data_IF_111918499909
#
_entry.id   IF_111918499909
#
_cell.length_a   1.000
_cell.length_b   1.000
_cell.length_c   1.000
_cell.angle_alpha   90.00
_cell.angle_beta   90.00
_cell.angle_gamma   90.00
#
_symmetry.space_group_name_H-M   'P 1'
#
loop_
_entity.id
_entity.type
_entity.pdbx_description
1 polymer ?
#
# COMPACT_ATOMS: atom_id res chain seq x y z
N UNK A 1 -49.75 -20.27 -18.99
CA UNK A 1 -49.90 -18.96 -19.54
C UNK A 1 -49.34 -17.78 -18.32
N UNK A 2 -48.31 -17.39 -19.11
CA UNK A 2 -48.21 -15.74 -18.58
C UNK A 2 -46.38 -15.58 -19.31
N UNK A 3 -46.28 -15.03 -20.58
CA UNK A 3 -45.52 -14.93 -21.26
C UNK A 3 -44.64 -13.49 -20.90
N UNK A 4 -43.66 -13.50 -19.61
CA UNK A 4 -43.15 -12.41 -19.98
C UNK A 4 -41.80 -12.53 -21.05
N UNK A 5 -41.31 -11.34 -22.05
CA UNK A 5 -40.77 -11.08 -22.76
C UNK A 5 -39.33 -10.46 -21.79
N UNK A 6 -38.01 -11.65 -22.47
CA UNK A 6 -36.83 -10.82 -21.99
C UNK A 6 -36.00 -10.31 -23.22
N UNK A 7 -35.75 -9.29 -23.26
CA UNK A 7 -35.60 -8.02 -24.58
C UNK A 7 -34.22 -8.22 -24.76
N UNK A 8 -33.08 -8.23 -26.23
CA UNK A 8 -32.03 -8.21 -25.92
C UNK A 8 -30.75 -7.30 -25.15
N UNK A 9 -30.16 -7.76 -24.44
CA UNK A 9 -28.92 -6.92 -23.19
C UNK A 9 -27.99 -7.13 -24.77
N UNK A 10 -27.95 -5.73 -25.36
CA UNK A 10 -26.48 -5.75 -26.35
C UNK A 10 -25.71 -5.61 -25.39
N UNK A 11 -24.60 -6.44 -25.79
CA UNK A 11 -23.25 -6.24 -25.06
C UNK A 11 -22.21 -4.85 -25.50
N UNK A 12 -21.51 -4.05 -24.63
CA UNK A 12 -20.97 -3.41 -23.97
C UNK A 12 -19.47 -3.43 -25.35
N UNK A 13 -19.45 -2.78 -26.23
CA UNK A 13 -18.33 -2.59 -27.37
C UNK A 13 -17.44 -2.27 -26.33
N UNK A 14 -16.27 -3.36 -25.69
CA UNK A 14 -15.07 -2.87 -25.67
C UNK A 14 -13.83 -2.16 -26.83
N UNK A 15 -14.15 -0.70 -26.84
CA UNK A 15 -13.15 -0.27 -27.32
C UNK A 15 -11.52 -0.63 -26.71
N UNK A 16 -10.60 -0.84 -27.38
CA UNK A 16 -9.40 -0.77 -26.51
C UNK A 16 -8.53 0.63 -26.66
N UNK A 17 -8.49 1.06 -25.45
CA UNK A 17 -7.86 2.27 -25.15
C UNK A 17 -6.55 2.08 -25.37
N UNK A 18 -6.17 2.48 -26.44
CA UNK A 18 -4.80 2.71 -26.64
C UNK A 18 -4.28 4.05 -25.81
N UNK A 19 -3.37 3.63 -24.72
CA UNK A 19 -2.71 4.49 -23.87
C UNK A 19 -1.27 4.84 -24.58
N UNK A 20 -1.06 4.27 -25.31
CA UNK A 20 -0.29 5.08 -26.44
C UNK A 20 -0.04 6.91 -25.90
N UNK A 21 0.69 6.87 -25.19
CA UNK A 21 0.91 8.72 -24.91
C UNK A 21 0.88 8.84 -26.27
N UNK A 22 0.49 9.34 -27.04
CA UNK A 22 0.30 9.94 -28.82
C UNK A 22 0.41 11.14 -28.41
N UNK A 23 1.56 11.09 -28.72
CA UNK A 23 2.74 13.01 -29.10
C UNK A 23 1.95 13.03 -30.06
N UNK A 24 0.85 14.34 -29.33
CA UNK A 24 -0.23 15.42 -30.14
C UNK A 24 0.72 16.10 -30.88
N UNK A 25 1.11 15.92 -32.17
CA UNK A 25 1.43 16.94 -32.98
C UNK A 25 1.79 18.05 -32.97
N UNK A 26 2.70 18.65 -32.19
CA UNK A 26 2.78 20.21 -31.37
C UNK A 26 2.73 21.19 -32.30
N UNK A 27 2.37 20.93 -33.40
CA UNK A 27 2.16 21.63 -34.75
C UNK A 27 0.90 22.80 -34.71
N UNK A 28 -0.29 21.90 -33.67
CA UNK A 28 -1.74 22.44 -34.43
C UNK A 28 -2.55 22.34 -32.81
N UNK A 29 -1.84 23.28 -31.89
CA UNK A 29 -2.35 23.82 -30.62
C UNK A 29 -2.96 25.46 -30.47
N UNK A 30 -4.33 25.58 -30.00
CA UNK A 30 -4.36 27.08 -30.10
C UNK A 30 -3.90 27.74 -28.87
N UNK A 31 -2.80 28.52 -28.54
CA UNK A 31 -1.52 29.27 -28.02
C UNK A 31 -1.52 28.59 -26.33
N UNK A 32 -0.37 27.57 -25.84
CA UNK A 32 -1.06 27.01 -24.80
C UNK A 32 -0.50 28.21 -23.58
N UNK A 33 -1.10 28.67 -22.44
CA UNK A 33 -1.49 29.69 -21.64
C UNK A 33 -0.12 29.39 -21.42
N UNK A 34 0.67 30.87 -20.96
CA UNK A 34 1.87 30.75 -20.22
C UNK A 34 1.96 30.69 -18.88
N UNK A 35 3.10 29.64 -18.35
CA UNK A 35 3.31 29.42 -17.26
C UNK A 35 2.57 29.82 -16.08
N UNK A 36 2.66 31.20 -16.17
CA UNK A 36 2.35 32.60 -15.12
C UNK A 36 0.90 32.27 -15.19
N UNK A 37 -0.29 32.20 -16.60
CA UNK A 37 -1.47 32.29 -16.46
C UNK A 37 -2.43 30.91 -15.32
N UNK A 38 -1.39 29.87 -15.89
CA UNK A 38 -1.83 28.51 -15.28
C UNK A 38 -1.25 28.49 -13.97
N UNK A 39 -0.55 28.71 -13.38
CA UNK A 39 -0.09 28.89 -11.79
C UNK A 39 -1.21 29.99 -11.60
N UNK A 40 -1.25 31.01 -11.91
CA UNK A 40 -2.62 31.54 -11.68
C UNK A 40 -3.54 31.32 -11.47
N UNK A 41 -4.16 30.47 -12.41
CA UNK A 41 -5.34 29.35 -11.92
C UNK A 41 -5.43 28.62 -11.12
N UNK A 42 -4.18 28.03 -10.88
CA UNK A 42 -3.36 27.04 -10.36
C UNK A 42 -4.19 27.20 -8.49
N UNK A 43 -3.50 28.53 -8.34
CA UNK A 43 -3.16 29.32 -6.93
C UNK A 43 -4.90 29.68 -6.41
N UNK A 44 -5.65 30.28 -7.62
CA UNK A 44 -6.71 30.32 -7.24
C UNK A 44 -7.61 28.70 -6.80
N UNK A 45 -7.97 28.00 -7.34
CA UNK A 45 -8.40 26.79 -7.58
C UNK A 45 -7.95 26.22 -6.13
N UNK A 46 -6.82 26.65 -5.77
CA UNK A 46 -6.49 26.03 -4.37
C UNK A 46 -7.14 26.93 -3.41
N UNK A 47 -6.87 28.19 -3.20
CA UNK A 47 -7.52 29.25 -2.41
C UNK A 47 -8.79 29.28 -2.34
N UNK A 48 -9.72 28.73 -3.38
CA UNK A 48 -11.18 28.16 -3.31
C UNK A 48 -11.40 27.10 -2.56
N UNK A 49 -10.61 25.63 -2.98
CA UNK A 49 -10.94 24.73 -2.25
C UNK A 49 -10.48 24.93 -0.64
N UNK A 50 -9.38 25.87 -0.33
CA UNK A 50 -9.26 25.84 0.90
C UNK A 50 -10.31 26.71 1.90
N UNK A 51 -10.87 27.26 1.01
CA UNK A 51 -12.56 28.53 1.14
C UNK A 51 -13.15 27.31 1.44
N UNK A 52 -13.44 26.68 0.66
CA UNK A 52 -14.91 25.74 0.77
C UNK A 52 -14.94 24.98 2.20
N UNK A 53 -13.34 23.99 1.92
CA UNK A 53 -13.22 23.14 3.01
C UNK A 53 -13.22 23.71 4.52
N UNK A 54 -12.85 25.40 4.76
CA UNK A 54 -12.58 25.43 6.37
C UNK A 54 -14.04 26.27 6.72
N UNK A 55 -15.06 26.65 5.55
CA UNK A 55 -16.61 26.75 5.50
C UNK A 55 -17.11 25.57 6.20
N UNK A 56 -17.00 24.59 5.35
CA UNK A 56 -17.88 23.69 5.90
C UNK A 56 -17.20 22.43 7.27
N UNK A 57 -16.29 22.89 7.11
CA UNK A 57 -15.58 22.34 8.89
C UNK A 57 -16.07 22.78 9.86
N UNK A 58 -16.18 24.08 9.55
CA UNK A 58 -17.30 24.78 11.06
C UNK A 58 -18.48 24.72 11.09
N UNK A 59 -19.38 24.44 9.41
CA UNK A 59 -20.60 24.11 10.03
C UNK A 59 -20.63 22.51 10.66
N UNK A 60 -19.46 21.52 10.11
CA UNK A 60 -20.07 20.20 10.55
C UNK A 60 -19.34 20.12 12.10
N UNK A 61 -18.15 20.56 12.06
CA UNK A 61 -18.00 21.26 13.64
C UNK A 61 -19.48 21.17 14.94
N UNK A 62 -19.70 21.99 14.26
CA UNK A 62 -20.84 22.91 14.99
C UNK A 62 -21.89 21.55 15.53
N UNK A 63 -21.98 21.29 14.28
CA UNK A 63 -22.94 20.32 14.58
C UNK A 63 -23.18 19.08 14.93
N UNK A 64 -21.80 18.31 15.09
CA UNK A 64 -20.90 17.36 15.83
C UNK A 64 -21.34 18.23 17.23
N UNK A 65 -20.94 18.70 17.56
CA UNK A 65 -21.14 19.62 18.77
C UNK A 65 -22.28 19.55 19.15
N UNK A 66 -23.37 20.12 18.16
CA UNK A 66 -24.76 20.15 18.73
C UNK A 66 -25.48 18.62 19.15
N UNK A 67 -24.74 17.36 17.99
CA UNK A 67 -25.38 16.22 18.51
C UNK A 67 -24.85 15.83 19.79
N UNK A 68 -23.39 16.22 20.10
CA UNK A 68 -23.45 15.85 21.33
C UNK A 68 -23.77 16.64 22.62
N UNK A 69 -23.98 17.69 22.50
CA UNK A 69 -24.81 18.41 23.50
C UNK A 69 -25.87 17.92 24.07
N UNK A 70 -25.96 17.43 25.55
CA UNK A 70 -27.48 16.58 25.85
C UNK A 70 -27.96 17.59 25.88
N UNK A 71 -29.29 16.77 25.10
CA UNK A 71 -30.80 17.19 24.69
C UNK A 71 -31.14 18.23 25.76
N UNK A 72 -30.98 19.33 26.24
CA UNK A 72 -31.35 20.27 27.08
C UNK A 72 -32.54 19.74 27.51
N UNK A 73 -32.62 18.78 28.55
CA UNK A 73 -33.76 18.37 29.27
C UNK A 73 -34.59 19.76 29.57
N UNK A 74 -34.84 19.98 28.94
CA UNK A 74 -36.00 21.49 30.11
C UNK A 74 -36.91 20.17 30.97
N UNK A 75 -36.39 19.98 31.45
CA UNK A 75 -36.87 19.41 33.05
C UNK A 75 -37.87 20.80 33.61
N UNK A 76 -38.49 20.92 32.59
CA UNK A 76 -39.99 21.77 33.80
C UNK A 76 -40.06 20.29 34.28
N UNK A 77 -40.06 20.29 35.22
CA UNK A 77 -39.71 19.16 36.33
C UNK A 77 -41.30 18.22 37.02
N UNK A 78 -41.98 18.93 35.71
CA UNK A 78 -43.61 18.44 36.34
C UNK A 78 -43.99 17.29 35.51
N UNK A 79 -43.91 16.94 34.19
CA UNK A 79 -44.97 16.66 32.86
C UNK A 79 -44.13 15.07 32.17
N UNK A 80 -42.85 14.87 32.27
CA UNK A 80 -42.47 13.14 32.01
C UNK A 80 -42.84 11.84 32.89
N UNK A 81 -44.26 11.54 32.73
CA UNK A 81 -44.62 10.38 34.07
C UNK A 81 -45.64 9.74 32.30
N UNK A 82 -45.60 10.37 31.45
CA UNK A 82 -46.55 9.47 30.15
C UNK A 82 -45.47 10.07 28.70
N UNK A 83 -45.24 8.33 28.44
CA UNK A 83 -45.12 8.72 26.69
C UNK A 83 -44.06 7.33 25.67
N UNK A 84 -42.99 7.09 26.99
CA UNK A 84 -42.08 6.22 25.73
C UNK A 84 -40.95 5.58 26.85
N UNK A 85 -41.74 5.07 27.57
CA UNK A 85 -41.43 3.86 28.09
C UNK A 85 -41.74 2.55 27.65
N UNK A 86 -42.84 2.27 27.14
CA UNK A 86 -44.15 1.54 27.03
C UNK A 86 -43.27 0.20 26.16
N UNK A 87 -42.09 -0.58 25.69
CA UNK A 87 -41.55 -1.26 25.68
C UNK A 87 -40.57 -2.29 26.67
N UNK A 88 -40.19 -0.98 28.02
CA UNK A 88 -39.54 -1.63 29.06
C UNK A 88 -40.34 -1.95 30.45
N UNK A 89 -41.02 -1.06 30.50
CA UNK A 89 -41.69 -0.87 31.92
C UNK A 89 -43.20 -1.72 31.74
N UNK A 90 -43.68 -2.06 30.36
CA UNK A 90 -44.60 -3.05 30.74
C UNK A 90 -44.33 -4.95 30.41
N UNK A 91 -43.36 -5.32 31.11
CA UNK A 91 -42.42 -6.32 31.41
C UNK A 91 -42.48 -6.14 32.62
N UNK A 92 -42.45 -5.14 33.49
CA UNK A 92 -41.97 -4.89 34.96
C UNK A 92 -43.68 -4.53 35.38
N UNK A 93 -44.48 -6.06 35.70
CA UNK A 93 -45.56 -5.80 35.89
C UNK A 93 -45.47 -4.98 37.59
N UNK A 94 -46.24 -4.25 37.11
CA UNK A 94 -47.22 -2.97 38.48
C UNK A 94 -47.44 -4.04 39.68
N UNK A 95 -46.44 -4.47 40.27
CA UNK A 95 -46.75 -5.31 41.64
C UNK A 95 -46.60 -3.69 43.04
N UNK A 96 -47.01 -2.89 43.22
CA UNK A 96 -47.26 -2.25 43.99
C UNK A 96 -47.72 -3.14 45.41
N UNK A 97 -46.93 -4.15 45.94
CA UNK A 97 -46.92 -4.97 47.10
C UNK A 97 -45.34 -4.30 47.26
N UNK A 98 -45.33 -2.98 47.87
CA UNK A 98 -44.01 -2.78 48.85
C UNK A 98 -43.61 -3.34 50.15
N UNK A 99 -43.10 -4.75 49.69
CA UNK A 99 -42.52 -5.01 50.94
C UNK A 99 -41.35 -4.67 50.96
N UNK A 100 -41.19 -4.12 52.00
CA UNK A 100 -40.44 -2.98 52.84
C UNK A 100 -38.82 -4.57 52.94
N UNK A 101 -38.47 -4.45 51.80
CA UNK A 101 -37.38 -5.26 52.04
C UNK A 101 -35.76 -5.05 52.31
N UNK A 102 -35.83 -5.10 53.68
CA UNK A 102 -35.16 -4.55 54.42
C UNK A 102 -33.75 -5.90 54.48
N UNK A 103 -33.23 -5.93 53.40
CA UNK A 103 -32.21 -6.66 53.41
C UNK A 103 -31.23 -6.14 51.97
N UNK A 104 -30.27 -5.57 52.22
CA UNK A 104 -29.26 -4.10 51.28
C UNK A 104 -28.59 -5.98 50.74
N UNK A 105 -29.35 -6.64 49.89
CA UNK A 105 -28.55 -8.44 49.15
C UNK A 105 -29.14 -7.68 47.90
N UNK A 106 -27.55 -7.64 47.39
CA UNK A 106 -27.26 -7.27 46.23
C UNK A 106 -27.83 -8.67 45.21
N UNK A 107 -28.68 -8.28 44.54
CA UNK A 107 -29.20 -9.37 43.35
C UNK A 107 -29.24 -9.19 41.63
N UNK A 108 -28.45 -10.32 40.96
CA UNK A 108 -28.38 -10.04 39.94
C UNK A 108 -29.77 -10.40 39.24
N UNK A 109 -30.17 -9.24 37.89
CA UNK A 109 -31.17 -10.14 37.40
C UNK A 109 -31.13 -10.87 36.39
N UNK A 110 -31.35 -11.74 35.99
CA UNK A 110 -30.91 -12.94 34.50
C UNK A 110 -32.04 -13.11 33.97
N UNK A 111 -31.93 -12.17 32.61
CA UNK A 111 -33.17 -12.39 31.91
C UNK A 111 -32.40 -13.37 30.87
N UNK A 112 -33.29 -14.76 30.80
CA UNK A 112 -32.65 -15.83 29.08
C UNK A 112 -33.35 -15.50 28.42
N UNK A 113 -32.47 -14.91 27.69
CA UNK A 113 -33.01 -14.58 25.77
C UNK A 113 -34.15 -15.65 25.11
N UNK A 114 -33.84 -16.82 25.70
CA UNK A 114 -34.59 -17.70 24.82
C UNK A 114 -36.22 -17.55 25.54
N UNK A 115 -36.08 -18.04 26.47
CA UNK A 115 -37.77 -18.26 27.30
C UNK A 115 -37.78 -16.85 27.34
N UNK A 116 -37.31 -15.58 27.68
CA UNK A 116 -37.50 -13.78 27.90
C UNK A 116 -37.99 -14.27 29.41
N UNK A 117 -37.74 -15.32 29.98
CA UNK A 117 -37.81 -15.40 31.83
C UNK A 117 -37.36 -14.53 32.54
N UNK A 118 -37.52 -14.40 33.58
CA UNK A 118 -36.47 -13.21 34.10
C UNK A 118 -36.50 -13.68 35.44
N UNK A 119 -35.03 -14.02 36.29
CA UNK A 119 -35.17 -14.88 37.42
C UNK A 119 -33.71 -13.73 37.77
N UNK A 120 -34.04 -13.57 39.50
CA UNK A 120 -33.68 -13.25 40.53
C UNK A 120 -32.46 -14.06 41.00
N UNK A 121 -31.50 -13.90 41.21
CA UNK A 121 -30.22 -14.39 41.35
C UNK A 121 -29.30 -13.57 42.80
N UNK A 122 -29.78 -13.97 43.60
CA UNK A 122 -29.35 -13.47 44.63
C UNK A 122 -27.61 -13.80 44.89
N UNK A 123 -27.11 -12.58 44.82
CA UNK A 123 -25.81 -12.17 44.87
C UNK A 123 -24.94 -12.56 46.43
N UNK A 124 -24.91 -14.23 46.79
CA UNK A 124 -24.13 -14.19 47.89
C UNK A 124 -22.59 -13.90 47.95
N UNK A 125 -22.39 -12.95 48.60
CA UNK A 125 -20.61 -12.60 48.39
C UNK A 125 -20.35 -13.42 49.18
N UNK A 126 -19.74 -14.74 48.52
CA UNK A 126 -19.00 -16.01 48.94
C UNK A 126 -17.93 -15.24 49.21
N UNK A 127 -17.46 -14.34 50.45
CA UNK A 127 -15.75 -14.67 50.70
C UNK A 127 -15.22 -15.62 50.50
N UNK A 128 -14.60 -16.17 49.13
CA UNK A 128 -13.93 -16.92 48.80
C UNK A 128 -12.37 -16.65 49.06
N UNK A 129 -11.94 -16.68 50.26
CA UNK A 129 -10.63 -16.55 50.96
C UNK A 129 -8.96 -17.87 49.90
N UNK A 130 -9.61 -17.46 48.72
CA UNK A 130 -8.80 -17.95 47.86
C UNK A 130 -7.82 -17.05 47.78
N UNK A 131 -6.68 -17.65 48.65
CA UNK A 131 -4.92 -16.50 48.59
C UNK A 131 -4.70 -17.04 47.41
N UNK A 132 -4.64 -16.63 46.42
CA UNK A 132 -3.88 -16.05 44.93
C UNK A 132 -2.79 -15.22 45.07
N UNK A 133 -1.73 -16.45 44.85
CA UNK A 133 -0.58 -15.29 44.91
C UNK A 133 -0.93 -14.70 43.45
N UNK A 134 -0.65 -13.62 43.94
CA UNK A 134 -0.12 -13.00 42.84
C UNK A 134 1.17 -13.46 42.04
N UNK A 135 1.07 -13.65 40.25
CA UNK A 135 1.89 -13.68 39.61
C UNK A 135 3.11 -12.49 39.28
N UNK A 136 4.20 -12.93 39.43
CA UNK A 136 5.19 -11.86 39.05
C UNK A 136 4.43 -10.71 37.87
N UNK A 137 5.02 -9.43 37.90
CA UNK A 137 4.64 -8.67 36.67
C UNK A 137 5.46 -9.02 35.70
N UNK A 138 4.48 -9.24 34.15
CA UNK A 138 5.06 -9.35 33.08
C UNK A 138 4.54 -8.60 31.88
N UNK A 139 5.27 -7.93 31.18
CA UNK A 139 4.62 -7.34 30.30
C UNK A 139 4.49 -8.43 28.94
N UNK A 140 2.63 -7.40 28.21
CA UNK A 140 2.70 -8.63 26.94
C UNK A 140 3.83 -8.71 25.93
N UNK A 141 4.36 -9.72 25.53
CA UNK A 141 5.46 -9.82 24.78
C UNK A 141 4.80 -10.77 23.28
N UNK A 142 4.53 -10.33 22.32
CA UNK A 142 3.86 -10.98 20.80
C UNK A 142 4.91 -12.47 21.22
N UNK A 143 4.57 -13.53 20.75
CA UNK A 143 5.65 -14.15 20.56
C UNK A 143 6.56 -14.32 18.59
N UNK A 144 7.57 -14.79 18.51
CA UNK A 144 8.45 -14.92 17.28
C UNK A 144 9.48 -16.25 17.33
N UNK A 145 9.10 -16.71 16.41
CA UNK A 145 10.17 -17.63 15.59
C UNK A 145 11.00 -17.19 15.18
N UNK A 146 11.07 -16.12 14.05
CA UNK A 146 12.35 -15.62 13.79
C UNK A 146 12.38 -14.00 14.21
N UNK A 147 13.64 -13.38 14.19
CA UNK A 147 14.08 -12.06 14.22
C UNK A 147 13.12 -11.09 13.36
N UNK A 148 12.77 -10.15 14.37
CA UNK A 148 12.08 -9.13 13.60
C UNK A 148 12.86 -7.54 13.45
N UNK A 149 12.98 -7.04 12.33
CA UNK A 149 14.10 -6.17 12.40
C UNK A 149 12.74 -5.26 11.92
N UNK A 150 13.83 -3.77 12.54
CA UNK A 150 12.99 -2.63 12.23
C UNK A 150 12.75 -1.89 11.10
N UNK A 151 11.95 -2.01 10.34
CA UNK A 151 11.97 -1.10 9.56
C UNK A 151 12.69 0.72 9.92
N UNK A 152 13.34 1.05 8.82
CA UNK A 152 13.84 2.45 9.24
C UNK A 152 12.85 3.81 9.20
N UNK A 153 11.63 3.37 8.41
CA UNK A 153 10.34 3.86 8.48
C UNK A 153 9.58 3.91 9.16
N UNK A 154 9.57 2.71 9.90
CA UNK A 154 8.81 2.27 11.22
C UNK A 154 8.67 3.70 12.32
N UNK A 155 7.53 4.25 12.59
CA UNK A 155 7.36 5.09 13.47
C UNK A 155 8.51 4.86 15.02
N UNK A 156 8.13 3.37 15.60
CA UNK A 156 8.91 2.53 16.26
C UNK A 156 10.14 2.68 16.28
N UNK A 157 10.94 3.06 15.43
CA UNK A 157 12.44 3.18 15.04
C UNK A 157 12.88 4.01 14.96
N UNK A 158 11.95 5.52 15.04
CA UNK A 158 11.98 6.87 15.03
C UNK A 158 12.85 7.33 16.28
N UNK A 159 14.22 7.91 16.10
CA UNK A 159 14.94 8.49 17.41
C UNK A 159 13.92 9.17 17.98
N UNK A 160 12.29 9.18 18.18
CA UNK A 160 11.83 10.13 18.62
C UNK A 160 10.16 8.75 20.11
N UNK A 161 9.98 9.30 20.60
CA UNK A 161 8.90 8.76 21.44
C UNK A 161 7.70 9.21 21.15
N UNK A 162 6.66 7.77 21.04
CA UNK A 162 5.98 7.46 20.25
C UNK A 162 4.76 7.99 21.24
N UNK A 163 4.90 7.59 22.57
CA UNK A 163 4.04 8.09 23.68
C UNK A 163 4.60 8.07 24.75
N UNK A 164 3.85 9.29 25.88
CA UNK A 164 4.95 9.59 27.28
C UNK A 164 4.10 7.98 28.10
N UNK A 165 5.31 7.38 28.31
CA UNK A 165 5.06 6.34 29.28
C UNK A 165 4.77 6.94 30.86
N UNK A 166 3.61 5.85 31.27
CA UNK A 166 2.88 6.55 32.37
C UNK A 166 2.04 8.05 32.17
N UNK A 167 1.68 8.63 31.69
CA UNK A 167 0.94 9.58 31.13
C UNK A 167 0.09 9.99 32.19
N UNK A 168 -0.88 9.00 32.86
CA UNK A 168 -1.39 8.97 33.74
C UNK A 168 -0.79 9.30 35.11
N UNK A 169 0.37 8.43 35.74
CA UNK A 169 0.91 8.78 37.03
C UNK A 169 1.56 10.34 37.28
N UNK A 170 0.82 11.07 37.76
CA UNK A 170 1.78 11.97 38.31
C UNK A 170 2.90 12.25 39.19
N UNK A 171 3.19 11.11 39.78
CA UNK A 171 4.35 10.82 40.09
C UNK A 171 5.81 10.02 39.12
N UNK A 172 5.19 10.22 38.00
CA UNK A 172 6.33 9.72 36.84
C UNK A 172 6.76 10.67 36.40
N UNK A 173 7.99 11.48 36.74
CA UNK A 173 8.39 12.90 36.49
C UNK A 173 9.00 12.29 34.43
N UNK A 174 8.14 12.32 33.84
CA UNK A 174 9.30 11.59 32.19
C UNK A 174 10.04 12.55 31.91
N UNK A 175 10.15 13.91 32.43
CA UNK A 175 10.93 14.86 31.44
C UNK A 175 12.44 14.87 32.02
N UNK A 176 12.90 14.34 33.39
CA UNK A 176 13.82 13.66 34.10
C UNK A 176 14.38 12.59 33.91
N UNK A 177 13.08 11.63 33.50
CA UNK A 177 13.33 10.56 33.35
C UNK A 177 13.67 9.88 32.17
N UNK A 178 13.91 10.53 30.89
CA UNK A 178 14.22 10.67 30.09
C UNK A 178 15.44 10.93 29.44
N UNK A 179 16.18 10.42 29.20
CA UNK A 179 17.76 10.97 28.81
C UNK A 179 17.29 11.67 27.53
N UNK A 180 18.09 13.30 27.80
CA UNK A 180 17.69 13.86 26.31
C UNK A 180 18.48 13.66 24.87
N UNK A 181 19.30 12.71 25.22
CA UNK A 181 20.66 12.09 24.43
C UNK A 181 19.46 11.03 23.34
N UNK A 182 18.54 10.19 24.38
CA UNK A 182 17.78 8.88 23.42
C UNK A 182 16.75 9.54 22.77
N UNK A 183 16.20 10.68 23.28
CA UNK A 183 14.57 10.61 22.10
C UNK A 183 15.10 12.40 21.91
N UNK A 184 15.37 12.92 20.26
CA UNK A 184 15.35 14.00 19.47
C UNK A 184 13.27 14.44 20.15
N UNK A 185 12.71 14.10 20.39
CA UNK A 185 11.21 14.36 20.53
C UNK A 185 10.07 13.88 20.77
N UNK A 186 9.10 14.28 20.43
CA UNK A 186 7.67 13.50 20.34
C UNK A 186 7.38 13.00 19.26
N UNK A 187 7.00 11.92 18.75
CA UNK A 187 6.77 11.80 17.12
C UNK A 187 5.03 12.83 16.84
N UNK A 188 4.41 12.54 17.30
CA UNK A 188 3.21 13.02 16.83
C UNK A 188 3.19 14.87 17.04
N UNK A 189 4.44 15.32 17.48
CA UNK A 189 4.81 16.63 17.26
C UNK A 189 5.30 17.32 16.33
N UNK A 190 6.03 16.29 15.55
CA UNK A 190 6.66 16.35 14.04
C UNK A 190 6.27 16.02 13.10
N UNK A 191 5.86 14.48 13.31
CA UNK A 191 5.25 13.73 12.14
C UNK A 191 3.79 14.12 11.18
N UNK A 192 3.20 14.62 12.40
CA UNK A 192 2.00 14.75 11.92
C UNK A 192 1.32 16.04 11.11
N UNK A 193 1.66 15.66 9.57
CA UNK A 193 0.63 15.85 8.28
C UNK A 193 -0.68 16.79 8.66
N UNK A 194 -0.94 17.73 8.73
CA UNK A 194 -1.95 18.43 8.80
C UNK A 194 -3.29 17.71 8.13
N UNK A 195 -4.23 16.67 8.69
CA UNK A 195 -4.79 16.11 7.74
C UNK A 195 -6.08 16.89 6.87
N UNK A 196 -6.53 18.19 7.51
CA UNK A 196 -6.94 19.20 6.35
C UNK A 196 -6.34 19.52 5.58
N UNK A 197 -4.99 20.17 5.46
CA UNK A 197 -4.10 20.22 4.43
C UNK A 197 -4.00 19.70 3.63
N UNK A 198 -4.03 18.31 3.67
CA UNK A 198 -3.81 16.61 2.96
C UNK A 198 -4.74 16.77 1.86
N UNK A 199 -5.86 16.69 2.58
CA UNK A 199 -7.10 16.89 1.71
C UNK A 199 -7.46 18.03 1.08
N UNK A 200 -7.37 19.09 1.41
CA UNK A 200 -7.28 20.35 0.42
C UNK A 200 -6.46 20.15 -0.77
N UNK A 201 -5.36 20.03 -0.70
CA UNK A 201 -4.20 19.89 -1.78
C UNK A 201 -4.83 18.39 -2.50
N UNK A 202 -5.08 17.27 -1.84
CA UNK A 202 -5.94 16.31 -2.72
C UNK A 202 -7.41 16.78 -3.72
N UNK A 203 -7.98 17.66 -3.48
CA UNK A 203 -9.17 17.96 -3.88
C UNK A 203 -8.32 19.40 -4.58
N UNK A 204 -7.71 20.02 -4.48
CA UNK A 204 -7.00 21.04 -5.62
C UNK A 204 -6.51 19.56 -6.89
N UNK A 205 -5.56 19.09 -6.60
CA UNK A 205 -4.94 18.30 -7.83
C UNK A 205 -6.33 17.52 -8.24
N UNK A 206 -7.18 16.98 -7.26
CA UNK A 206 -8.55 16.52 -8.30
C UNK A 206 -9.17 17.40 -9.42
N UNK A 207 -9.14 18.78 -8.58
CA UNK A 207 -9.67 20.00 -9.84
C UNK A 207 -8.73 20.41 -10.55
N UNK A 208 -7.46 20.41 -10.60
CA UNK A 208 -7.09 20.43 -11.66
C UNK A 208 -6.50 19.64 -12.40
N UNK A 209 -6.70 18.40 -12.13
CA UNK A 209 -6.50 17.25 -13.03
C UNK A 209 -7.58 16.85 -13.91
N UNK A 210 -8.91 16.77 -13.30
CA UNK A 210 -10.39 16.41 -13.99
C UNK A 210 -11.04 17.76 -14.72
N UNK A 211 -10.85 18.82 -13.60
CA UNK A 211 -11.11 20.47 -13.68
C UNK A 211 -10.72 21.49 -14.67
N UNK A 212 -9.06 21.08 -14.94
CA UNK A 212 -8.84 22.07 -15.96
C UNK A 212 -8.33 21.31 -16.89
N UNK A 213 -8.34 19.71 -17.01
CA UNK A 213 -7.28 18.75 -17.86
C UNK A 213 -5.57 19.14 -17.94
N UNK A 214 -5.41 19.71 -16.46
CA UNK A 214 -3.71 19.22 -16.43
C UNK A 214 -3.44 18.16 -16.49
N UNK A 215 -2.24 17.50 -16.90
CA UNK A 215 -1.12 16.65 -16.69
C UNK A 215 -0.92 16.92 -15.47
N UNK A 216 -0.35 15.21 -15.06
CA UNK A 216 -0.08 15.20 -13.36
C UNK A 216 1.51 16.08 -13.13
N UNK A 217 2.37 15.67 -14.19
CA UNK A 217 3.60 16.18 -14.65
C UNK A 217 3.76 17.88 -14.78
N UNK A 218 2.55 18.42 -15.24
CA UNK A 218 2.28 19.70 -15.78
C UNK A 218 2.08 20.52 -13.94
N UNK A 219 1.21 19.66 -13.37
CA UNK A 219 0.91 19.96 -12.03
C UNK A 219 2.01 19.96 -11.05
N UNK A 220 3.00 19.62 -11.28
CA UNK A 220 3.87 19.00 -10.63
C UNK A 220 5.06 20.18 -11.02
N UNK A 221 5.23 20.22 -12.40
CA UNK A 221 5.94 21.27 -12.84
C UNK A 221 5.78 23.12 -12.00
N UNK A 222 4.34 22.90 -11.95
CA UNK A 222 3.93 24.26 -10.84
C UNK A 222 4.45 24.56 -9.69
N UNK A 223 5.22 23.50 -9.05
CA UNK A 223 5.25 23.42 -7.62
C UNK A 223 4.39 23.95 -6.67
N UNK A 224 2.97 24.24 -6.83
CA UNK A 224 2.23 24.34 -6.11
C UNK A 224 1.69 23.34 -4.84
N UNK A 225 1.78 22.55 -5.12
CA UNK A 225 1.39 21.19 -4.23
C UNK A 225 2.71 20.60 -4.22
N UNK A 226 3.10 19.45 -2.75
CA UNK A 226 3.69 18.70 -3.02
C UNK A 226 3.85 17.81 -4.37
N UNK A 227 4.56 17.02 -4.96
CA UNK A 227 4.50 16.26 -5.89
C UNK A 227 3.50 15.21 -5.44
N UNK A 228 2.28 15.09 -6.82
CA UNK A 228 1.42 14.36 -6.58
C UNK A 228 1.85 12.80 -6.54
N UNK A 229 3.05 12.51 -7.22
CA UNK A 229 3.37 10.96 -7.56
C UNK A 229 4.99 10.93 -7.53
N UNK A 230 5.63 10.18 -6.89
CA UNK A 230 6.92 10.00 -6.81
C UNK A 230 7.63 8.57 -7.00
N UNK A 231 6.88 7.88 -7.97
CA UNK A 231 7.07 6.36 -8.25
C UNK A 231 5.73 5.72 -7.64
N UNK A 232 6.09 5.02 -7.16
CA UNK A 232 4.71 3.71 -6.89
C UNK A 232 4.65 4.32 -5.27
N UNK A 233 5.14 4.50 -4.37
CA UNK A 233 5.65 4.51 -3.02
C UNK A 233 5.69 6.07 -2.07
N UNK A 234 5.89 7.24 -2.83
CA UNK A 234 5.47 8.03 -2.27
C UNK A 234 4.52 9.40 -3.18
N UNK A 235 4.19 10.56 -2.60
CA UNK A 235 3.77 12.10 -2.84
C UNK A 235 2.30 11.88 -2.84
N UNK A 236 1.63 12.41 -3.01
CA UNK A 236 0.40 13.09 -2.29
C UNK A 236 -0.82 11.74 -2.58
N UNK A 237 -0.75 11.61 -3.83
CA UNK A 237 -1.76 10.34 -4.14
C UNK A 237 -1.56 9.06 -3.12
N UNK A 238 -0.23 8.88 -2.96
CA UNK A 238 0.03 7.56 -2.27
C UNK A 238 -0.35 7.55 -1.05
N UNK A 239 0.45 8.80 -0.24
CA UNK A 239 0.11 9.37 1.49
C UNK A 239 -1.40 9.40 1.69
N UNK A 240 -1.99 10.03 0.70
CA UNK A 240 -3.43 9.85 0.90
C UNK A 240 -4.02 8.26 0.69
N UNK A 241 -3.46 7.48 -0.01
CA UNK A 241 -4.24 6.07 -0.17
C UNK A 241 -3.91 5.14 0.93
N UNK A 242 -3.27 5.28 1.90
CA UNK A 242 -2.97 4.76 3.00
C UNK A 242 -3.92 4.93 4.29
N UNK A 243 -4.83 6.07 3.47
CA UNK A 243 -5.39 6.32 5.15
C UNK A 243 -7.16 6.42 4.81
N UNK A 244 -7.67 6.47 5.79
CA UNK A 244 -9.65 7.02 5.37
C UNK A 244 -9.61 8.63 5.53
N UNK A 245 -9.94 8.78 4.35
CA UNK A 245 -10.84 9.87 4.28
C UNK A 245 -11.58 10.89 4.29
N UNK A 246 -11.36 11.89 5.01
CA UNK A 246 -12.48 12.56 5.47
C UNK A 246 -13.63 12.61 4.55
N UNK A 247 -14.85 11.97 4.34
CA UNK A 247 -15.76 12.38 2.60
C UNK A 247 -16.39 14.03 3.21
N UNK A 248 -15.77 15.16 2.62
CA UNK A 248 -16.59 16.26 2.86
C UNK A 248 -17.41 16.45 1.52
N UNK A 249 -18.18 17.59 1.37
CA UNK A 249 -19.18 17.80 0.30
C UNK A 249 -19.01 18.17 -1.09
N UNK A 250 -17.66 19.35 -0.44
CA UNK A 250 -17.11 20.07 -1.64
C UNK A 250 -16.29 18.95 -2.77
N UNK A 251 -16.41 18.21 -2.06
CA UNK A 251 -15.37 16.53 -2.93
C UNK A 251 -16.56 16.08 -4.12
N UNK A 252 -17.70 16.02 -3.68
CA UNK A 252 -18.77 15.30 -4.05
C UNK A 252 -19.93 15.89 -4.80
N UNK A 253 -19.63 17.46 -4.15
CA UNK A 253 -20.41 18.60 -5.02
C UNK A 253 -20.32 19.27 -6.53
N UNK A 254 -18.80 18.69 -6.67
CA UNK A 254 -18.48 19.22 -8.03
C UNK A 254 -18.99 17.83 -9.48
N UNK A 255 -19.14 18.17 -10.53
CA UNK A 255 -19.60 17.74 -11.71
C UNK A 255 -18.45 16.57 -11.98
N UNK A 256 -17.18 16.90 -11.76
CA UNK A 256 -16.05 15.90 -11.44
C UNK A 256 -16.35 14.62 -11.17
N UNK A 257 -15.55 13.51 -11.95
CA UNK A 257 -15.23 11.93 -11.54
C UNK A 257 -15.62 11.87 -9.92
N UNK A 258 -16.23 10.67 -9.71
CA UNK A 258 -16.61 10.78 -8.03
C UNK A 258 -15.54 10.16 -7.31
N UNK A 259 -14.54 9.74 -7.93
CA UNK A 259 -13.32 8.76 -7.07
C UNK A 259 -12.51 10.24 -7.35
N UNK A 260 -12.23 10.48 -5.85
CA UNK A 260 -11.27 11.12 -5.46
C UNK A 260 -9.99 10.97 -5.39
N UNK A 261 -9.54 9.74 -6.41
CA UNK A 261 -8.72 10.15 -6.72
C UNK A 261 -8.51 9.79 -8.23
N UNK A 262 -7.54 10.66 -8.62
CA UNK A 262 -7.55 10.35 -10.40
C UNK A 262 -7.12 9.30 -10.47
N UNK A 263 -7.99 8.32 -11.42
CA UNK A 263 -7.59 6.73 -11.10
C UNK A 263 -6.12 6.75 -12.10
N UNK A 264 -5.32 6.99 -11.37
CA UNK A 264 -4.08 6.86 -12.06
C UNK A 264 -3.36 5.46 -11.05
N UNK A 265 -4.04 4.53 -10.93
CA UNK A 265 -3.79 3.18 -10.41
C UNK A 265 -2.42 2.70 -11.81
N UNK A 266 -1.19 3.11 -10.63
CA UNK A 266 0.19 2.38 -11.49
C UNK A 266 0.52 0.74 -11.42
N UNK A 267 -0.92 0.37 -10.47
CA UNK A 267 -0.78 -1.37 -10.29
C UNK A 267 -0.53 -1.44 -11.77
N UNK A 268 0.27 -1.80 -12.53
CA UNK A 268 0.62 -2.68 -13.47
C UNK A 268 -0.57 -2.96 -14.38
N UNK A 269 -0.61 -2.55 -15.55
CA UNK A 269 -1.98 -3.44 -16.35
C UNK A 269 -1.70 -5.42 -16.57
N UNK A 270 -2.43 -5.74 -16.53
CA UNK A 270 -2.45 -7.41 -17.00
C UNK A 270 -1.43 -7.39 -17.80
N UNK A 271 -1.21 -6.86 -18.59
CA UNK A 271 -0.77 -7.06 -20.24
C UNK A 271 1.23 -6.32 -19.75
N UNK A 272 1.42 -5.94 -18.78
CA UNK A 272 2.90 -4.69 -18.64
C UNK A 272 3.69 -5.78 -17.70
N UNK A 273 4.00 -6.67 -17.75
CA UNK A 273 5.08 -7.44 -16.91
C UNK A 273 6.35 -7.09 -16.54
N UNK A 274 6.61 -6.03 -17.46
CA UNK A 274 8.29 -5.32 -16.90
C UNK A 274 7.30 -4.26 -15.77
N UNK A 275 6.19 -3.62 -15.59
CA UNK A 275 6.07 -2.56 -14.31
C UNK A 275 5.64 -4.22 -13.43
N UNK A 276 5.09 -5.15 -13.29
CA UNK A 276 4.45 -5.91 -12.61
C UNK A 276 6.03 -6.30 -12.00
N UNK A 277 6.61 -6.86 -12.44
CA UNK A 277 7.50 -7.26 -11.90
C UNK A 277 8.47 -6.30 -10.90
N UNK A 278 8.66 -5.23 -11.85
CA UNK A 278 9.58 -4.07 -10.88
C UNK A 278 8.79 -3.29 -9.93
N UNK A 279 7.70 -3.56 -9.73
CA UNK A 279 6.97 -3.61 -8.49
C UNK A 279 6.93 -3.84 -7.62
N UNK A 280 6.96 -5.79 -7.84
CA UNK A 280 7.20 -6.58 -7.20
C UNK A 280 8.82 -6.74 -6.36
N UNK A 281 9.74 -6.78 -7.15
CA UNK A 281 11.18 -7.05 -6.78
C UNK A 281 11.86 -6.28 -5.65
N UNK A 282 11.07 -4.95 -5.04
CA UNK A 282 11.66 -4.38 -4.23
C UNK A 282 11.13 -5.29 -2.86
N UNK A 283 9.92 -5.40 -2.86
CA UNK A 283 9.28 -6.21 -1.80
C UNK A 283 9.30 -7.64 -1.52
N UNK A 284 10.12 -8.22 -2.62
CA UNK A 284 10.73 -9.87 -2.26
C UNK A 284 12.57 -9.77 -1.42
N UNK A 285 12.40 -10.50 -0.37
CA UNK A 285 13.45 -10.75 0.13
C UNK A 285 14.33 -12.09 -0.93
N UNK A 286 15.45 -11.91 -1.48
CA UNK A 286 16.43 -12.51 -2.49
C UNK A 286 17.12 -13.32 -1.28
N UNK A 287 17.35 -13.15 -0.52
CA UNK A 287 18.17 -14.16 0.77
C UNK A 287 17.39 -15.08 1.03
N UNK A 288 18.41 -16.03 0.51
CA UNK A 288 17.96 -17.54 0.49
C UNK A 288 17.62 -18.42 1.70
N UNK A 289 17.69 -17.39 2.75
CA UNK A 289 17.18 -18.01 3.82
C UNK A 289 15.47 -17.87 4.18
N UNK A 290 15.51 -16.53 3.61
CA UNK A 290 13.90 -15.75 3.95
C UNK A 290 12.85 -15.84 2.69
N UNK A 291 13.37 -15.84 1.61
CA UNK A 291 12.34 -16.04 0.07
C UNK A 291 11.08 -15.80 0.67
N UNK A 292 10.91 -14.83 1.41
CA UNK A 292 9.49 -14.18 1.62
C UNK A 292 9.59 -13.06 0.58
N UNK A 293 8.13 -12.19 0.59
CA UNK A 293 8.01 -10.80 0.30
C UNK A 293 7.59 -10.06 1.47
N UNK A 294 7.79 -9.08 1.91
CA UNK A 294 7.94 -7.92 3.02
C UNK A 294 8.77 -9.49 4.29
N UNK A 295 9.87 -9.09 3.73
CA UNK A 295 10.36 -9.89 4.73
C UNK A 295 10.88 -9.43 6.09
N UNK A 296 10.52 -10.13 7.31
CA UNK A 296 10.38 -9.02 8.93
C UNK A 296 11.59 -9.27 9.16
N UNK A 297 13.01 -9.81 8.19
CA UNK A 297 13.94 -9.56 9.19
C UNK A 297 14.91 -8.66 7.99
N UNK A 298 15.14 -8.34 6.91
CA UNK A 298 15.80 -7.66 6.37
C UNK A 298 14.62 -6.81 5.05
N UNK A 299 14.94 -5.65 6.47
CA UNK A 299 13.29 -4.74 6.09
C UNK A 299 14.38 -3.44 4.99
N UNK A 300 13.40 -3.39 3.74
CA UNK A 300 14.03 -1.92 3.21
C UNK A 300 13.47 -2.46 1.65
N UNK A 301 13.48 -1.48 0.77
CA UNK A 301 13.06 -1.63 -0.50
C UNK A 301 14.78 -2.39 -1.36
N UNK A 302 13.92 -3.61 -1.61
CA UNK A 302 15.32 -4.76 -1.42
C UNK A 302 16.18 -3.84 -3.00
N UNK A 303 17.31 -3.73 -3.32
CA UNK A 303 17.78 -3.52 -4.26
C UNK A 303 17.04 -4.09 -5.84
N UNK A 304 16.77 -3.37 -6.59
CA UNK A 304 16.35 -4.27 -8.04
C UNK A 304 17.66 -5.04 -8.45
N UNK A 305 17.42 -5.91 -9.18
CA UNK A 305 18.32 -7.07 -9.69
C UNK A 305 18.96 -5.67 -10.94
N UNK A 306 19.77 -5.57 -11.55
CA UNK A 306 20.39 -4.79 -12.54
C UNK A 306 20.10 -5.71 -13.67
N UNK A 307 19.93 -4.92 -14.65
CA UNK A 307 19.53 -5.76 -16.08
C UNK A 307 20.80 -6.49 -16.31
N UNK A 308 21.03 -7.43 -16.61
CA UNK A 308 22.07 -8.32 -16.51
C UNK A 308 22.06 -8.89 -18.00
N UNK A 309 23.50 -8.44 -18.78
CA UNK A 309 24.13 -8.68 -19.81
C UNK A 309 24.00 -9.73 -20.33
N UNK A 310 23.52 -10.29 -21.41
CA UNK A 310 23.65 -11.68 -21.72
C UNK A 310 25.72 -11.96 -21.99
N UNK A 311 26.19 -13.00 -21.68
CA UNK A 311 26.77 -13.42 -21.53
C UNK A 311 27.49 -15.15 -22.31
N UNK A 312 26.65 -15.58 -22.63
CA UNK A 312 26.82 -16.73 -23.86
C UNK A 312 26.17 -16.26 -24.97
N UNK A 313 27.18 -16.74 -26.14
CA UNK A 313 26.83 -16.57 -27.27
C UNK A 313 25.95 -17.82 -28.08
N UNK A 314 25.77 -17.68 -28.64
CA UNK A 314 24.39 -18.59 -29.50
C UNK A 314 24.54 -20.14 -29.44
N UNK A 315 25.70 -19.93 -29.78
CA UNK A 315 26.45 -21.46 -29.92
C UNK A 315 27.04 -21.88 -28.66
N UNK A 316 27.57 -21.34 -27.77
CA UNK A 316 27.49 -21.47 -26.48
C UNK A 316 26.36 -22.40 -25.70
N UNK A 317 25.31 -21.52 -26.18
CA UNK A 317 23.93 -22.34 -25.96
C UNK A 317 23.69 -23.43 -26.22
N UNK A 318 23.46 -23.52 -27.34
CA UNK A 318 23.63 -24.37 -28.56
C UNK A 318 24.37 -26.06 -27.67
N UNK A 319 25.58 -25.50 -27.89
CA UNK A 319 26.61 -26.76 -27.43
C UNK A 319 27.00 -26.95 -25.99
N UNK A 320 26.23 -26.31 -24.73
CA UNK A 320 26.24 -26.40 -23.30
C UNK A 320 26.34 -27.55 -22.92
N UNK A 321 27.49 -28.34 -21.87
CA UNK A 321 27.07 -29.34 -21.62
C UNK A 321 25.90 -29.62 -20.73
N UNK A 322 25.84 -31.61 -20.44
CA UNK A 322 24.86 -31.37 -19.46
C UNK A 322 23.21 -31.49 -19.77
N UNK A 323 23.12 -30.96 -21.55
CA UNK A 323 21.07 -30.32 -21.39
C UNK A 323 20.86 -31.47 -22.50
N UNK A 324 19.76 -32.30 -22.37
CA UNK A 324 19.26 -33.21 -23.01
C UNK A 324 18.39 -32.04 -24.24
N UNK A 325 18.19 -32.69 -25.27
CA UNK A 325 16.82 -32.33 -26.30
C UNK A 325 15.77 -32.04 -25.30
N UNK A 326 15.17 -31.36 -25.60
CA UNK A 326 13.79 -31.50 -24.27
C UNK A 326 12.58 -32.04 -25.49
N UNK A 327 12.49 -31.81 -27.19
CA UNK A 327 11.75 -32.28 -27.91
C UNK A 327 12.98 -32.74 -29.34
N UNK A 328 11.69 -32.85 -30.39
CA UNK A 328 12.58 -33.87 -31.67
C UNK A 328 13.08 -32.28 -32.20
N UNK A 329 11.98 -31.19 -31.96
CA UNK A 329 12.49 -29.75 -32.64
C UNK A 329 13.05 -28.95 -31.49
N UNK A 330 13.77 -29.45 -30.91
CA UNK A 330 14.81 -28.73 -29.93
C UNK A 330 15.74 -27.46 -30.58
N UNK A 331 16.05 -26.37 -29.70
CA UNK A 331 16.76 -25.17 -30.86
C UNK A 331 18.33 -26.01 -30.56
N UNK A 332 18.66 -27.03 -30.33
CA UNK A 332 20.33 -27.90 -30.64
C UNK A 332 19.97 -28.17 -31.43
N UNK A 333 18.99 -28.62 -32.65
CA UNK A 333 18.87 -29.39 -32.96
C UNK A 333 18.73 -28.44 -34.66
N UNK A 334 18.97 -27.01 -33.89
CA UNK A 334 18.81 -25.93 -35.33
C UNK A 334 20.53 -25.90 -35.83
N UNK A 335 20.84 -26.32 -37.27
CA UNK A 335 21.70 -26.22 -37.92
C UNK A 335 21.89 -24.57 -38.06
N UNK A 336 23.06 -23.64 -37.63
CA UNK A 336 22.88 -22.50 -38.21
C UNK A 336 23.24 -22.04 -40.02
N UNK A 337 23.07 -23.24 -40.60
CA UNK A 337 23.35 -22.99 -42.09
C UNK A 337 22.00 -23.01 -42.84
N UNK A 338 20.97 -23.37 -42.19
CA UNK A 338 19.57 -23.12 -42.97
C UNK A 338 19.19 -21.50 -43.08
N UNK A 339 19.24 -21.35 -44.03
CA UNK A 339 18.65 -20.15 -45.09
C UNK A 339 16.97 -20.40 -44.75
N UNK A 340 16.58 -21.90 -44.22
CA UNK A 340 14.93 -22.09 -44.65
C UNK A 340 14.54 -22.31 -43.22
N UNK A 341 15.21 -21.80 -42.09
CA UNK A 341 14.19 -21.32 -40.90
C UNK A 341 13.30 -20.17 -41.52
N UNK A 342 12.32 -20.11 -42.41
CA UNK A 342 11.29 -19.28 -42.97
C UNK A 342 10.04 -20.13 -42.67
N UNK A 343 9.84 -21.38 -42.35
CA UNK A 343 8.80 -22.31 -42.49
C UNK A 343 8.13 -22.53 -41.05
N UNK A 344 8.19 -21.79 -39.50
CA UNK A 344 7.47 -22.49 -38.62
C UNK A 344 7.66 -21.33 -37.75
N UNK A 345 7.76 -20.18 -38.02
CA UNK A 345 7.67 -19.30 -36.60
C UNK A 345 6.52 -18.77 -36.52
N UNK A 346 5.74 -18.93 -35.29
CA UNK A 346 4.68 -18.22 -35.52
C UNK A 346 4.68 -16.81 -35.27
N UNK A 347 3.99 -15.79 -35.72
CA UNK A 347 4.13 -14.36 -35.22
C UNK A 347 4.39 -14.06 -33.77
N UNK A 348 4.90 -13.97 -33.27
CA UNK A 348 4.87 -13.48 -31.51
C UNK A 348 4.54 -12.18 -32.33
N UNK A 349 3.47 -12.05 -31.31
CA UNK A 349 2.86 -10.01 -31.13
C UNK A 349 3.86 -9.23 -30.65
N UNK A 350 3.47 -8.26 -30.67
CA UNK A 350 4.80 -6.74 -30.33
C UNK A 350 4.61 -7.06 -28.68
N UNK A 351 3.73 -7.66 -27.94
CA UNK A 351 3.54 -7.49 -26.32
C UNK A 351 4.05 -8.87 -25.70
N UNK A 352 3.95 -9.77 -26.68
CA UNK A 352 4.82 -11.08 -25.96
C UNK A 352 6.38 -10.87 -26.49
N UNK A 353 6.85 -10.03 -26.91
CA UNK A 353 8.01 -9.82 -27.69
C UNK A 353 8.52 -8.54 -26.40
N UNK A 354 7.04 -7.77 -25.93
CA UNK A 354 7.97 -7.37 -24.71
C UNK A 354 8.11 -7.36 -23.62
N UNK A 355 7.40 -8.78 -23.28
CA UNK A 355 7.41 -9.73 -22.01
C UNK A 355 8.43 -10.65 -22.40
N UNK A 356 9.11 -11.38 -23.17
CA UNK A 356 10.04 -11.68 -23.33
C UNK A 356 11.38 -10.93 -22.86
N UNK A 357 11.62 -10.02 -23.90
CA UNK A 357 12.41 -8.84 -23.69
C UNK A 357 12.87 -8.74 -21.91
N UNK A 358 11.75 -8.48 -20.98
CA UNK A 358 11.59 -8.31 -20.00
C UNK A 358 12.19 -9.23 -19.45
N UNK A 359 12.22 -10.66 -19.22
CA UNK A 359 12.43 -11.92 -18.79
C UNK A 359 14.06 -11.84 -18.96
N UNK A 360 14.32 -11.48 -19.89
CA UNK A 360 15.46 -11.45 -20.88
C UNK A 360 16.52 -10.85 -20.16
N UNK A 361 16.20 -9.56 -19.88
CA UNK A 361 16.55 -8.28 -18.76
C UNK A 361 17.01 -8.98 -17.55
N UNK A 362 16.92 -10.10 -16.95
CA UNK A 362 16.52 -10.99 -15.83
C UNK A 362 17.56 -11.87 -15.90
N UNK A 363 16.92 -12.88 -17.02
CA UNK A 363 17.80 -14.24 -17.20
C UNK A 363 18.29 -14.55 -18.58
N UNK A 364 19.36 -13.78 -19.29
CA UNK A 364 19.77 -13.94 -20.43
C UNK A 364 20.39 -14.88 -20.89
N UNK A 365 20.98 -15.42 -20.25
CA UNK A 365 21.83 -16.76 -20.26
C UNK A 365 21.19 -18.26 -20.19
N UNK A 366 20.03 -18.20 -19.33
CA UNK A 366 18.84 -19.00 -19.16
C UNK A 366 18.96 -19.85 -20.79
N UNK A 367 18.58 -21.27 -20.17
CA UNK A 367 18.49 -22.33 -21.78
C UNK A 367 17.33 -21.86 -22.05
N UNK A 368 17.03 -21.70 -23.99
CA UNK A 368 15.57 -21.70 -24.38
C UNK A 368 14.94 -22.62 -24.01
N UNK A 369 15.43 -23.82 -23.47
CA UNK A 369 13.99 -24.79 -23.25
C UNK A 369 13.59 -24.07 -21.97
N UNK A 370 13.85 -23.96 -21.26
CA UNK A 370 13.90 -23.60 -19.88
C UNK A 370 12.89 -21.95 -20.28
N UNK A 371 13.32 -20.92 -20.54
CA UNK A 371 12.27 -19.79 -21.22
C UNK A 371 11.64 -20.49 -22.39
N UNK A 372 11.12 -21.33 -23.15
CA UNK A 372 10.28 -21.92 -23.73
C UNK A 372 9.13 -22.07 -22.42
N UNK A 373 9.44 -22.86 -21.47
CA UNK A 373 8.24 -22.79 -20.30
C UNK A 373 7.85 -21.87 -19.84
N UNK A 374 8.89 -20.77 -19.68
CA UNK A 374 8.35 -19.17 -19.03
C UNK A 374 7.41 -19.01 -19.53
N UNK A 375 7.61 -18.20 -21.12
CA UNK A 375 7.41 -17.92 -21.90
C UNK A 375 6.39 -18.70 -22.86
N UNK A 376 6.07 -19.94 -22.41
CA UNK A 376 5.12 -20.55 -23.05
C UNK A 376 4.95 -20.89 -24.30
N UNK A 377 6.16 -20.71 -25.36
CA UNK A 377 6.65 -20.66 -26.65
C UNK A 377 7.31 -21.78 -26.66
N UNK A 378 7.50 -22.45 -28.36
CA UNK A 378 8.72 -23.25 -28.68
C UNK A 378 10.06 -22.75 -28.20
N UNK A 379 11.33 -23.93 -27.72
CA UNK A 379 12.01 -23.37 -27.63
C UNK A 379 12.97 -22.83 -28.87
N UNK A 380 12.56 -23.56 -30.08
CA UNK A 380 13.38 -22.99 -31.18
C UNK A 380 12.93 -21.84 -31.62
N UNK A 381 11.84 -21.14 -31.48
CA UNK A 381 11.45 -19.63 -31.51
C UNK A 381 11.84 -19.18 -30.57
N UNK A 382 12.31 -19.35 -29.22
CA UNK A 382 12.21 -18.20 -27.96
C UNK A 382 13.73 -18.14 -28.49
N UNK A 383 14.49 -19.21 -29.08
CA UNK A 383 16.17 -18.97 -29.42
C UNK A 383 16.33 -18.32 -30.37
N UNK A 384 15.79 -18.36 -31.40
CA UNK A 384 15.72 -17.39 -32.74
C UNK A 384 15.55 -16.30 -32.61
N UNK A 385 14.29 -15.75 -31.76
CA UNK A 385 14.21 -14.26 -30.96
C UNK A 385 15.31 -13.77 -30.10
N UNK A 386 15.69 -14.66 -28.98
CA UNK A 386 17.20 -14.65 -28.58
C UNK A 386 18.38 -13.96 -28.77
N UNK A 387 18.31 -14.51 -30.77
CA UNK A 387 19.34 -14.11 -31.27
C UNK A 387 19.60 -13.06 -31.89
N UNK A 388 18.18 -12.78 -32.11
CA UNK A 388 17.65 -12.09 -32.25
C UNK A 388 18.18 -10.81 -31.52
N UNK A 389 17.66 -10.88 -29.99
CA UNK A 389 17.48 -9.50 -29.19
C UNK A 389 19.18 -9.06 -29.15
N UNK A 390 19.89 -10.14 -28.93
CA UNK A 390 21.32 -10.63 -28.26
C UNK A 390 21.78 -11.06 -29.60
N UNK A 391 22.05 -10.28 -30.42
CA UNK A 391 23.34 -10.61 -32.10
C UNK A 391 24.67 -10.89 -30.80
N UNK A 392 25.70 -11.97 -31.84
CA UNK A 392 26.44 -12.95 -31.11
C UNK A 392 27.52 -11.19 -31.22
N UNK A 393 27.74 -10.67 -32.10
CA UNK A 393 28.34 -9.62 -31.83
C UNK A 393 28.60 -8.32 -31.13
N UNK A 394 27.03 -8.47 -30.23
CA UNK A 394 26.70 -7.42 -29.31
C UNK A 394 27.22 -7.77 -27.25
N UNK A 395 27.34 -9.64 -27.38
CA UNK A 395 27.47 -10.01 -25.79
C UNK A 395 29.45 -9.83 -26.38
N UNK A 396 29.28 -9.09 -25.41
CA UNK A 396 30.84 -8.74 -25.26
C UNK A 396 31.17 -9.94 -24.45
N UNK A 397 32.80 -10.85 -24.70
CA UNK A 397 33.51 -11.60 -24.02
C UNK A 397 33.90 -11.25 -22.90
N UNK A 398 33.20 -11.87 -21.77
CA UNK A 398 33.78 -11.16 -20.64
C UNK A 398 34.84 -12.62 -20.44
N UNK A 399 35.84 -12.29 -21.10
CA UNK A 399 37.28 -12.42 -20.73
C UNK A 399 37.33 -13.15 -19.72
N UNK A 400 37.14 -14.32 -19.19
CA UNK A 400 37.89 -15.78 -18.50
C UNK A 400 38.65 -15.91 -17.27
N UNK A 401 38.03 -14.93 -16.64
CA UNK A 401 38.44 -14.33 -15.62
C UNK A 401 37.21 -14.98 -14.22
N UNK A 402 36.00 -15.51 -14.64
CA UNK A 402 35.52 -15.84 -13.31
C UNK A 402 35.96 -17.54 -12.79
N UNK A 403 36.51 -17.87 -13.58
CA UNK A 403 37.20 -18.85 -13.13
C UNK A 403 37.87 -18.37 -12.11
N UNK A 404 38.86 -17.56 -11.94
CA UNK A 404 39.92 -16.84 -11.06
C UNK A 404 38.75 -16.84 -9.50
N UNK A 405 38.00 -15.59 -9.89
CA UNK A 405 36.92 -15.45 -9.06
C UNK A 405 36.68 -16.10 -8.36
N UNK A 406 35.68 -17.25 -8.64
CA UNK A 406 35.17 -18.26 -8.00
C UNK A 406 36.28 -19.27 -7.41
N UNK A 407 37.23 -19.36 -7.45
CA UNK A 407 38.04 -20.10 -7.01
C UNK A 407 39.29 -19.47 -5.76
N UNK A 408 39.06 -18.13 -5.56
CA UNK A 408 39.50 -17.28 -4.82
C UNK A 408 38.43 -16.72 -3.68
N UNK A 409 36.91 -16.62 -3.72
CA UNK A 409 36.05 -16.20 -2.73
C UNK A 409 36.11 -17.38 -1.81
N UNK A 410 36.89 -17.18 -0.84
CA UNK A 410 36.97 -17.72 0.55
C UNK A 410 35.31 -17.37 1.31
N UNK A 411 34.63 -17.69 1.00
CA UNK A 411 32.87 -17.45 1.98
C UNK A 411 33.42 -17.24 3.01
N UNK A 412 34.26 -16.31 3.66
CA UNK A 412 34.21 -15.67 5.12
C UNK A 412 32.67 -15.87 5.56
N UNK A 413 32.27 -16.73 6.27
CA UNK A 413 31.16 -16.29 6.86
C UNK A 413 31.01 -15.34 7.99
N UNK A 414 31.34 -14.10 7.64
CA UNK A 414 31.22 -12.99 8.48
C UNK A 414 30.04 -12.94 9.23
N UNK A 415 29.51 -14.03 10.10
CA UNK A 415 28.65 -13.75 11.39
C UNK A 415 28.31 -12.24 11.63
N UNK A 416 27.75 -11.32 10.25
CA UNK A 416 27.99 -10.19 10.90
C UNK A 416 26.57 -9.76 11.54
N UNK A 417 26.52 -10.34 12.73
CA UNK A 417 25.66 -9.74 13.98
C UNK A 417 26.64 -8.72 14.67
N UNK A 418 26.91 -7.52 13.90
CA UNK A 418 28.14 -6.90 14.50
C UNK A 418 27.07 -5.84 14.86
N UNK A 419 27.34 -5.09 16.00
CA UNK A 419 26.08 -3.73 16.39
C UNK A 419 26.43 -2.91 15.28
N UNK A 420 25.08 -2.03 15.47
CA UNK A 420 24.70 -1.37 14.87
C UNK A 420 25.59 -0.19 13.67
N UNK A 421 25.56 0.33 12.62
CA UNK A 421 26.54 0.96 12.00
C UNK A 421 25.92 2.05 12.36
N UNK A 422 25.84 3.09 13.22
CA UNK A 422 25.61 4.07 13.50
C UNK A 422 25.45 5.38 12.43
N UNK A 423 24.76 5.29 11.47
CA UNK A 423 24.59 6.46 10.84
C UNK A 423 24.64 7.74 11.47
N UNK A 424 26.02 7.87 11.82
CA UNK A 424 26.09 9.48 12.25
C UNK A 424 25.78 10.51 11.44
N UNK A 425 24.27 10.91 11.27
CA UNK A 425 23.75 11.86 10.22
C UNK A 425 24.66 12.98 10.89
N UNK A 426 25.51 13.64 10.16
CA UNK A 426 26.32 14.98 10.42
C UNK A 426 25.44 16.33 9.76
N UNK A 427 24.76 16.82 10.69
CA UNK A 427 23.66 18.07 10.38
C UNK A 427 24.28 18.98 10.71
N UNK A 428 24.88 19.69 9.07
CA UNK A 428 25.35 20.73 9.33
C UNK A 428 23.86 21.78 9.44
N UNK A 429 24.12 22.20 10.78
CA UNK A 429 23.15 23.45 11.14
C UNK A 429 24.33 24.43 10.33
N UNK A 430 23.50 25.26 9.40
CA UNK A 430 24.06 26.81 8.59
C UNK A 430 23.52 27.99 10.34
N UNK A 431 24.36 28.28 10.62
CA UNK A 431 23.53 29.87 11.43
C UNK A 431 23.06 30.55 10.56
#
# INVERSE_FOLDING_TARGET
MDSHNFTDSSAPSTTPFDDEETLADPSATPGIPKDDQLLAGAISIYQRVWTEFYTWGCRDALQALDSLARPYASLRSNDLHSGYSLYLDDLLGSDDDYLSRSDDSDCLTVITMRTRMMSYIPVCDTITRTSVQPHTPYESCTPADTCISRHPQDPAASDRLQFIPYADDSMFDYISKMPKDWYIGFAWQHEQKDPDVELIRLEALRRLYHGQGLSISMIDRLCLLPNARRGNEAGILWDTMQRDLIVWPGAALSDLSPDPHPNISFVPRAGDLKGRIHSLLPLFCGNLSCIHAYCPVHVGPHAKPSARKAQSKSLDLQTRDGWHPCCTSCFRHIEKSQDGIEVMVTEWDDSEIADFQTVLEIIPDESPCNLAIICQKPCFEVYHYRCQIFPDENILETSTDRHVRNRDMNIEFVDSIGPERHMTYDYYISE
#
